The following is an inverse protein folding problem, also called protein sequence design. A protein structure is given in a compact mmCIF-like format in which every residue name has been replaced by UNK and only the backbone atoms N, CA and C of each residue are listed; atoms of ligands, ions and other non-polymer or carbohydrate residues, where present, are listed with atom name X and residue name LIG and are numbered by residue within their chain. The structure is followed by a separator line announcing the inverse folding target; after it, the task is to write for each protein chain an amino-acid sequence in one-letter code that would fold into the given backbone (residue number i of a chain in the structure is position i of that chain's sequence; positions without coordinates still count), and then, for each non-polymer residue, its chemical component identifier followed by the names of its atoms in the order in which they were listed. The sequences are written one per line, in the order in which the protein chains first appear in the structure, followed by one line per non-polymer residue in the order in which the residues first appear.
data_IF_863673778403
#
_entry.id   IF_863673778403
#
_cell.length_a   1.000
_cell.length_b   1.000
_cell.length_c   1.000
_cell.angle_alpha   90.00
_cell.angle_beta   90.00
_cell.angle_gamma   90.00
#
_symmetry.space_group_name_H-M   'P 1'
#
loop_
_entity.id
_entity.type
_entity.pdbx_description
1 polymer ?
#
# COMPACT_ATOMS: atom_id res chain seq x y z
N UNK A 1 -0.85 16.47 -41.80
CA UNK A 1 -1.60 15.57 -40.88
C UNK A 1 -0.52 15.46 -39.44
N UNK A 2 -1.18 15.14 -38.62
CA UNK A 2 -0.03 15.28 -37.55
C UNK A 2 -0.45 13.96 -36.68
N UNK A 3 1.16 13.01 -36.81
CA UNK A 3 0.97 12.25 -36.08
C UNK A 3 1.48 12.53 -34.76
N UNK A 4 0.99 11.91 -33.08
CA UNK A 4 0.86 11.81 -32.48
C UNK A 4 2.11 10.68 -32.29
N UNK A 5 3.72 11.55 -31.64
CA UNK A 5 4.27 11.18 -30.99
C UNK A 5 4.16 10.54 -29.61
N UNK A 6 2.79 9.81 -28.73
CA UNK A 6 2.38 9.64 -27.85
C UNK A 6 2.24 7.60 -27.88
N UNK A 7 3.55 7.18 -27.71
CA UNK A 7 3.48 6.22 -26.70
C UNK A 7 3.67 5.75 -25.37
N UNK A 8 2.08 6.07 -24.66
CA UNK A 8 2.33 6.92 -23.36
C UNK A 8 3.13 5.64 -22.37
N UNK A 9 4.25 6.20 -21.77
CA UNK A 9 4.95 5.39 -21.38
C UNK A 9 3.85 4.60 -19.50
N UNK A 10 3.20 5.67 -19.32
CA UNK A 10 2.33 5.88 -18.23
C UNK A 10 1.08 4.74 -18.32
N UNK A 11 1.11 3.94 -19.84
CA UNK A 11 -0.11 2.78 -19.76
C UNK A 11 0.85 1.54 -19.32
N UNK A 12 1.65 1.46 -18.96
CA UNK A 12 2.53 0.63 -18.57
C UNK A 12 3.37 0.47 -17.31
N UNK A 13 2.97 1.76 -16.58
CA UNK A 13 3.31 2.55 -15.33
C UNK A 13 2.32 1.59 -14.26
N UNK A 14 2.79 1.05 -13.23
CA UNK A 14 1.41 0.20 -12.30
C UNK A 14 0.39 1.85 -11.64
N UNK A 15 -0.85 1.16 -12.15
CA UNK A 15 -1.48 2.55 -11.68
C UNK A 15 -1.81 2.65 -10.11
N UNK A 16 -1.39 4.24 -9.88
CA UNK A 16 -1.79 4.65 -8.20
C UNK A 16 -2.90 4.76 -8.12
N UNK A 17 -3.01 4.14 -6.76
CA UNK A 17 -4.99 3.73 -6.33
C UNK A 17 -4.98 5.21 -5.95
N UNK A 18 -4.24 5.40 -4.85
CA UNK A 18 -4.11 6.17 -3.09
C UNK A 18 -3.24 6.82 -3.05
N UNK A 19 -3.55 7.98 -2.53
CA UNK A 19 -2.17 8.96 -2.45
C UNK A 19 -0.49 8.93 -2.77
N UNK A 20 -0.62 8.11 -4.27
CA UNK A 20 0.86 8.28 -4.94
C UNK A 20 1.24 6.29 -4.02
N UNK A 21 0.29 5.94 -3.57
CA UNK A 21 0.49 3.93 -3.56
C UNK A 21 -0.30 3.31 -5.02
N UNK A 22 0.64 2.21 -5.32
CA UNK A 22 -0.03 1.15 -5.90
C UNK A 22 -0.92 0.21 -5.15
N UNK A 23 -1.68 -0.35 -5.72
CA UNK A 23 -3.01 -0.82 -5.54
C UNK A 23 -2.44 -2.40 -4.88
N UNK A 24 -1.41 -2.63 -4.69
CA UNK A 24 -0.60 -3.82 -4.07
C UNK A 24 -0.04 -2.67 -2.68
N UNK A 25 0.30 -1.82 -2.97
CA UNK A 25 1.19 -1.24 -1.20
C UNK A 25 -0.38 -0.88 -0.46
N UNK A 26 -1.44 -0.26 -1.00
CA UNK A 26 -2.09 0.09 0.07
C UNK A 26 -3.10 -1.28 0.23
N UNK A 27 -2.98 -2.31 -0.32
CA UNK A 27 -3.47 -3.17 0.04
C UNK A 27 -2.79 -3.84 1.65
N UNK A 28 -1.33 -3.57 1.43
CA UNK A 28 -0.65 -4.10 2.83
C UNK A 28 -0.45 -3.32 3.76
N UNK A 29 -0.88 -2.09 3.81
CA UNK A 29 -0.42 -1.46 4.57
C UNK A 29 -2.30 -1.23 5.26
N UNK A 30 -2.97 -1.30 4.39
CA UNK A 30 -4.43 -1.40 5.31
C UNK A 30 -4.93 -3.01 5.72
N UNK A 31 -4.06 -4.07 5.13
CA UNK A 31 -4.15 -5.42 5.58
C UNK A 31 -3.38 -5.18 7.13
N UNK A 32 -2.14 -4.33 7.52
CA UNK A 32 -1.47 -4.16 8.56
C UNK A 32 -1.85 -3.31 9.53
N UNK A 33 -2.92 -2.26 9.26
CA UNK A 33 -3.14 -1.70 10.26
C UNK A 33 -4.94 -2.23 10.44
N UNK A 34 -5.29 -2.89 9.57
CA UNK A 34 -6.64 -4.03 10.49
C UNK A 34 -5.80 -5.29 11.21
N UNK A 35 -4.67 -5.58 10.54
CA UNK A 35 -4.65 -6.39 12.12
C UNK A 35 -3.78 -5.85 13.04
N UNK A 36 -3.27 -4.96 13.17
CA UNK A 36 -2.83 -4.32 14.22
C UNK A 36 -3.96 -3.43 14.82
N UNK A 37 -4.69 -3.62 14.54
CA UNK A 37 -5.65 -2.39 15.40
C UNK A 37 -7.19 -3.59 15.93
N UNK A 38 -6.61 -5.31 15.40
CA UNK A 38 -7.67 -6.25 15.72
C UNK A 38 -7.31 -6.24 17.49
N UNK A 39 -6.19 -6.49 17.72
CA UNK A 39 -6.07 -6.66 19.39
C UNK A 39 -6.78 -5.40 20.25
N UNK A 40 -6.75 -4.16 19.90
CA UNK A 40 -6.66 -3.40 20.94
C UNK A 40 -8.46 -2.82 20.79
N UNK A 41 -9.03 -3.61 19.53
CA UNK A 41 -10.31 -3.90 19.22
C UNK A 41 -11.40 -4.69 20.08
N UNK A 42 -10.74 -5.63 20.33
CA UNK A 42 -10.74 -6.79 20.86
C UNK A 42 -10.86 -6.48 22.65
N UNK A 43 -9.61 -6.29 23.37
CA UNK A 43 -9.92 -5.30 24.31
C UNK A 43 -10.81 -4.36 25.03
N UNK A 44 -10.89 -3.33 23.41
CA UNK A 44 -11.76 -2.49 23.55
C UNK A 44 -13.27 -3.30 23.81
N UNK A 45 -13.58 -4.07 22.94
CA UNK A 45 -15.15 -4.67 23.20
C UNK A 45 -15.20 -5.88 24.27
N UNK A 46 -14.11 -5.77 25.08
CA UNK A 46 -14.35 -6.35 26.43
C UNK A 46 -14.54 -5.45 27.47
N UNK A 47 -13.89 -4.29 27.63
CA UNK A 47 -14.08 -3.43 28.05
C UNK A 47 -15.87 -2.59 28.30
N UNK A 48 -16.45 -2.82 26.89
CA UNK A 48 -17.90 -2.52 26.72
C UNK A 48 -18.49 -2.91 26.36
N UNK A 49 -18.61 -4.29 26.81
CA UNK A 49 -19.46 -5.41 26.14
C UNK A 49 -20.02 -5.79 25.00
N UNK A 50 -19.24 -4.64 24.10
CA UNK A 50 -20.27 -4.71 22.91
C UNK A 50 -19.49 -5.29 21.69
N UNK A 51 -19.71 -6.52 20.90
CA UNK A 51 -19.44 -6.97 19.95
C UNK A 51 -18.89 -5.92 19.01
N UNK A 52 -20.19 -5.18 18.48
CA UNK A 52 -19.79 -4.22 17.46
C UNK A 52 -19.10 -3.67 17.73
N UNK A 53 -18.12 -3.13 18.70
CA UNK A 53 -16.57 -2.44 18.66
C UNK A 53 -15.62 -2.98 18.19
N UNK A 54 -15.45 -4.63 17.97
CA UNK A 54 -13.77 -5.28 16.95
C UNK A 54 -14.18 -4.44 16.08
N UNK A 55 -15.20 -4.49 15.34
CA UNK A 55 -14.98 -4.34 13.25
C UNK A 55 -14.87 -2.53 13.51
N UNK A 56 -15.72 -2.30 14.04
CA UNK A 56 -15.59 -0.33 14.19
C UNK A 56 -13.97 -0.13 14.49
N UNK A 57 -13.56 -0.68 15.24
CA UNK A 57 -12.24 -0.01 15.42
C UNK A 57 -10.96 -0.43 14.60
N UNK A 58 -11.27 -1.83 14.38
CA UNK A 58 -10.29 -2.16 13.15
C UNK A 58 -10.58 -1.44 11.60
N UNK A 59 -11.42 -1.16 11.66
CA UNK A 59 -11.79 -0.60 9.97
C UNK A 59 -11.24 0.96 10.27
N UNK A 60 -11.75 1.50 11.96
CA UNK A 60 -11.33 2.82 12.17
C UNK A 60 -9.66 2.82 11.76
N UNK A 61 -9.11 2.01 12.49
CA UNK A 61 -7.73 1.83 12.40
C UNK A 61 -6.80 1.36 11.25
N UNK A 62 -7.54 0.77 10.11
CA UNK A 62 -7.37 0.92 8.90
C UNK A 62 -7.59 1.57 8.12
N UNK A 63 -8.53 2.66 7.95
CA UNK A 63 -8.50 3.92 7.34
C UNK A 63 -7.42 4.80 7.71
N UNK A 64 -6.82 4.84 9.42
CA UNK A 64 -5.57 5.67 10.42
C UNK A 64 -4.34 5.24 9.48
N UNK A 65 -4.26 3.85 9.41
CA UNK A 65 -2.92 3.00 8.89
C UNK A 65 -2.87 4.07 7.00
N UNK A 66 -4.05 4.18 6.54
CA UNK A 66 -3.81 4.49 5.38
C UNK A 66 -3.54 5.87 4.76
N UNK A 67 -4.41 6.92 5.85
CA UNK A 67 -3.79 8.35 5.91
C UNK A 67 -2.48 8.33 6.38
N UNK A 68 -2.39 7.92 7.13
CA UNK A 68 -0.77 8.17 7.31
C UNK A 68 0.54 7.19 6.53
N UNK A 69 -0.02 6.13 6.37
CA UNK A 69 0.90 5.46 4.86
C UNK A 69 1.03 6.02 3.53
N UNK A 70 -0.05 7.02 3.65
CA UNK A 70 0.39 8.08 2.13
C UNK A 70 0.50 9.43 2.58
N UNK A 71 0.76 9.89 3.62
CA UNK A 71 1.33 10.81 3.98
C UNK A 71 2.38 10.49 4.06
N UNK A 72 3.35 9.73 4.25
CA UNK A 72 4.87 9.24 4.49
C UNK A 72 5.71 9.37 3.01
N UNK A 73 4.33 8.28 2.20
CA UNK A 73 4.64 8.10 0.70
C UNK A 73 4.82 9.21 -0.16
N UNK A 74 3.95 10.22 0.18
CA UNK A 74 4.06 11.35 -0.31
C UNK A 74 5.45 12.42 -0.02
N UNK A 75 5.95 12.09 1.17
CA UNK A 75 7.06 12.36 1.44
C UNK A 75 8.26 11.73 0.70
N UNK A 76 8.40 10.83 1.04
CA UNK A 76 9.17 9.75 0.38
C UNK A 76 9.28 10.17 -1.25
N UNK A 77 8.41 10.00 -1.82
CA UNK A 77 8.43 10.53 -3.37
C UNK A 77 8.47 11.34 -3.72
N UNK A 78 8.83 12.83 -2.59
CA UNK A 78 9.15 14.05 -3.23
C UNK A 78 11.01 14.13 -3.64
N UNK A 79 11.31 14.31 -4.94
CA UNK A 79 12.34 14.19 -5.81
C UNK A 79 13.05 12.80 -5.93
N UNK A 80 12.57 11.69 -6.02
CA UNK A 80 13.34 10.25 -6.76
C UNK A 80 12.24 10.08 -8.00
N UNK A 81 13.13 9.75 -9.26
CA UNK A 81 11.98 8.44 -9.96
C UNK A 81 11.90 7.27 -9.47
N UNK A 82 10.52 6.69 -10.20
CA UNK A 82 9.52 5.81 -9.70
C UNK A 82 10.67 4.71 -10.91
N UNK A 83 11.14 4.11 -10.26
CA UNK A 83 11.13 2.86 -10.32
C UNK A 83 11.44 1.67 -9.24
N UNK A 84 11.63 2.23 -7.61
CA UNK A 84 11.92 1.20 -6.46
C UNK A 84 11.33 0.26 -5.82
N UNK A 85 9.96 0.56 -5.96
CA UNK A 85 9.01 0.12 -5.47
C UNK A 85 8.27 -0.98 -5.57
N UNK A 86 7.69 -1.27 -6.96
CA UNK A 86 7.46 -2.39 -7.73
C UNK A 86 8.45 -3.62 -7.89
N UNK A 87 9.55 -3.52 -7.95
CA UNK A 87 10.46 -4.19 -7.57
C UNK A 87 11.19 -4.82 -6.46
N UNK A 88 11.09 -3.80 -5.44
CA UNK A 88 11.24 -4.20 -4.29
C UNK A 88 10.36 -5.24 -3.30
N UNK A 89 8.91 -4.56 -3.98
CA UNK A 89 7.81 -5.51 -3.07
C UNK A 89 7.19 -6.88 -4.18
N UNK A 90 7.83 -7.22 -5.00
CA UNK A 90 8.01 -7.82 -5.88
C UNK A 90 8.84 -9.07 -5.37
N UNK A 91 10.05 -8.48 -5.26
CA UNK A 91 10.89 -9.30 -4.36
C UNK A 91 10.53 -9.93 -2.79
N UNK A 92 9.94 -8.77 -2.10
CA UNK A 92 9.75 -9.42 -1.04
C UNK A 92 8.95 -10.55 -0.26
N UNK A 93 7.92 -11.28 -1.77
CA UNK A 93 6.68 -11.80 -1.49
C UNK A 93 7.62 -13.48 -2.46
N UNK A 94 8.39 -12.74 -3.67
CA UNK A 94 8.61 -14.34 -4.61
C UNK A 94 10.34 -14.85 -3.85
N UNK A 95 10.51 -16.10 -3.48
CA UNK A 95 11.66 -16.05 -3.12
C UNK A 95 12.91 -16.49 -4.60
N UNK A 96 12.31 -16.38 -5.67
CA UNK A 96 12.50 -16.66 -6.73
C UNK A 96 12.90 -14.80 -7.70
N UNK A 97 12.71 -13.57 -6.78
CA UNK A 97 13.10 -12.78 -7.50
C UNK A 97 14.38 -11.70 -7.53
N UNK A 98 15.47 -12.81 -7.18
CA UNK A 98 16.84 -12.17 -7.14
C UNK A 98 17.30 -12.92 -8.17
N UNK A 99 16.51 -13.95 -8.81
CA UNK A 99 17.39 -13.97 -9.87
C UNK A 99 17.36 -13.37 -11.50
N UNK A 100 16.25 -12.93 -11.34
CA UNK A 100 15.82 -12.39 -12.66
C UNK A 100 17.15 -10.92 -13.02
N UNK A 101 17.41 -10.94 -11.91
CA UNK A 101 18.03 -8.89 -11.54
C UNK A 101 19.73 -9.01 -11.89
N UNK A 102 19.99 -10.23 -11.49
CA UNK A 102 21.27 -10.79 -11.98
C UNK A 102 22.08 -10.92 -13.40
N UNK A 103 20.70 -11.02 -14.31
CA UNK A 103 20.46 -11.00 -15.67
C UNK A 103 20.38 -10.11 -16.80
N UNK A 104 20.27 -9.19 -16.39
CA UNK A 104 19.97 -7.84 -17.27
C UNK A 104 20.98 -6.33 -16.64
#
# INVERSE_FOLDING_TARGET
MATIEFIPRRLNETPVVFKGMTGREVAMVAFGGFVAFLPPGIVLAWWIGMVAMVPTVAFAGMGLSLLVGGSIMRRLRRGRPPPFSTVACNTAWLPWAGTVAANT
#
